data_IF_101700700698
#
_entry.id   IF_101700700698
#
_cell.length_a   1.000
_cell.length_b   1.000
_cell.length_c   1.000
_cell.angle_alpha   90.00
_cell.angle_beta   90.00
_cell.angle_gamma   90.00
#
_symmetry.space_group_name_H-M   'P 1'
#
loop_
_entity.id
_entity.type
_entity.pdbx_description
1 polymer ?
#
# COMPACT_ATOMS: atom_id res chain seq x y z
N UNK A 1 -31.32 -11.34 -15.11
CA UNK A 1 -29.16 -11.06 -15.71
C UNK A 1 -30.05 -9.57 -16.80
N UNK A 2 -29.10 -8.44 -16.21
CA UNK A 2 -29.50 -7.31 -16.73
C UNK A 2 -28.81 -7.60 -18.14
N UNK A 3 -29.33 -7.48 -19.00
CA UNK A 3 -28.16 -6.77 -19.93
C UNK A 3 -28.07 -5.70 -21.01
N UNK A 4 -26.82 -5.17 -20.84
CA UNK A 4 -27.01 -3.49 -20.65
C UNK A 4 -26.62 -3.53 -22.51
N UNK A 5 -26.79 -1.98 -22.57
CA UNK A 5 -26.06 -1.96 -23.82
C UNK A 5 -24.54 -1.11 -24.08
N UNK A 6 -23.65 -1.53 -25.17
CA UNK A 6 -22.69 -0.93 -25.77
C UNK A 6 -22.44 0.11 -25.18
N UNK A 7 -23.69 1.12 -25.40
CA UNK A 7 -23.16 2.57 -25.13
C UNK A 7 -23.44 2.84 -23.48
N UNK A 8 -23.86 1.94 -23.20
CA UNK A 8 -23.89 2.04 -21.44
C UNK A 8 -22.98 1.78 -21.25
N UNK A 9 -21.96 0.52 -21.18
CA UNK A 9 -21.00 0.12 -20.80
C UNK A 9 -19.83 1.21 -21.39
N UNK A 10 -19.83 1.69 -22.75
CA UNK A 10 -18.82 2.78 -23.23
C UNK A 10 -18.77 4.03 -22.08
N UNK A 11 -20.22 4.38 -22.04
CA UNK A 11 -20.00 5.99 -21.40
C UNK A 11 -19.82 5.77 -19.53
N UNK A 12 -19.63 4.47 -19.36
CA UNK A 12 -19.62 4.22 -17.76
C UNK A 12 -18.09 3.95 -17.41
N UNK A 13 -17.45 3.21 -18.81
CA UNK A 13 -16.02 3.28 -18.40
C UNK A 13 -15.34 4.49 -18.72
N UNK A 14 -15.78 5.33 -19.45
CA UNK A 14 -15.44 7.27 -19.92
C UNK A 14 -15.03 7.73 -18.63
N UNK A 15 -16.53 7.54 -17.78
CA UNK A 15 -16.78 8.63 -16.36
C UNK A 15 -16.06 8.36 -15.63
N UNK A 16 -15.34 6.40 -15.39
CA UNK A 16 -14.35 6.47 -14.47
C UNK A 16 -13.37 6.97 -14.45
N UNK A 17 -12.62 7.49 -15.38
CA UNK A 17 -11.57 7.66 -15.64
C UNK A 17 -10.77 9.36 -16.12
N UNK A 18 -11.89 9.69 -15.67
CA UNK A 18 -11.69 11.41 -15.81
C UNK A 18 -11.06 11.71 -14.56
N UNK A 19 -9.96 11.65 -13.72
CA UNK A 19 -9.32 12.73 -13.22
C UNK A 19 -9.75 14.14 -13.56
N UNK A 20 -10.76 15.12 -12.62
CA UNK A 20 -10.48 16.74 -13.03
C UNK A 20 -9.18 16.94 -13.39
N UNK A 21 -9.39 17.67 -13.80
CA UNK A 21 -7.87 18.93 -14.09
C UNK A 21 -7.35 19.38 -12.67
N UNK A 22 -8.69 20.01 -12.17
CA UNK A 22 -8.62 20.83 -10.82
C UNK A 22 -7.87 19.89 -9.40
N UNK A 23 -7.87 18.07 -9.84
CA UNK A 23 -7.27 17.36 -8.99
C UNK A 23 -5.70 17.36 -9.29
N UNK A 24 -5.46 17.34 -10.36
CA UNK A 24 -4.52 16.85 -10.54
C UNK A 24 -3.47 18.15 -10.34
N UNK A 25 -3.74 19.64 -10.36
CA UNK A 25 -3.04 20.63 -10.46
C UNK A 25 -3.41 20.58 -8.47
N UNK A 26 -4.08 20.35 -7.78
CA UNK A 26 -3.77 20.30 -6.32
C UNK A 26 -2.57 19.78 -5.94
N UNK A 27 -2.93 18.05 -6.55
CA UNK A 27 -1.91 17.04 -5.94
C UNK A 27 -0.65 17.12 -6.42
N UNK A 28 -0.13 17.91 -7.76
CA UNK A 28 0.71 18.34 -7.82
C UNK A 28 1.48 19.92 -7.27
N UNK A 29 0.78 20.37 -6.82
CA UNK A 29 0.99 21.85 -5.62
C UNK A 29 1.51 21.22 -4.30
N UNK A 30 0.68 19.84 -3.76
CA UNK A 30 1.00 19.55 -2.70
C UNK A 30 2.20 18.74 -2.92
N UNK A 31 2.91 17.99 -3.81
CA UNK A 31 4.17 17.25 -3.62
C UNK A 31 5.38 18.08 -4.34
N UNK A 32 5.14 18.95 -4.87
CA UNK A 32 5.98 20.36 -5.09
C UNK A 32 6.39 21.04 -3.56
N UNK A 33 5.38 21.49 -2.78
CA UNK A 33 5.49 21.89 -1.32
C UNK A 33 6.17 20.85 -0.56
N UNK A 34 6.14 19.65 -0.59
CA UNK A 34 6.68 18.40 0.06
C UNK A 34 8.23 18.46 -0.32
N UNK A 35 8.64 18.93 -1.79
CA UNK A 35 9.41 18.46 -2.39
C UNK A 35 10.66 19.56 -1.72
N UNK A 36 9.59 20.75 -1.83
CA UNK A 36 10.56 22.16 -1.29
C UNK A 36 10.95 22.11 0.51
N UNK A 37 10.03 22.06 1.14
CA UNK A 37 10.00 22.08 2.59
C UNK A 37 9.81 20.62 3.38
N UNK A 38 10.07 19.46 3.22
CA UNK A 38 9.69 18.58 3.86
C UNK A 38 9.05 18.28 4.94
N UNK A 39 9.37 17.80 5.90
CA UNK A 39 8.40 17.26 7.09
C UNK A 39 7.72 18.75 7.74
N UNK A 40 8.11 19.70 7.15
CA UNK A 40 7.08 20.84 7.90
C UNK A 40 6.10 20.98 6.60
N UNK A 41 6.23 20.70 5.29
CA UNK A 41 4.91 20.70 4.52
C UNK A 41 3.95 19.25 4.85
N UNK A 42 4.62 18.26 5.09
CA UNK A 42 3.52 17.28 5.18
C UNK A 42 3.31 17.13 6.94
N UNK A 43 3.92 18.19 7.92
CA UNK A 43 2.82 18.08 8.89
C UNK A 43 1.95 19.31 8.74
N UNK A 44 2.04 20.03 8.23
CA UNK A 44 1.12 21.26 7.54
C UNK A 44 0.13 20.77 6.59
N UNK A 45 0.19 19.79 6.00
CA UNK A 45 -0.70 18.95 4.99
C UNK A 45 -2.06 18.21 6.07
N UNK A 46 -1.25 17.26 6.92
CA UNK A 46 -1.77 16.43 8.02
C UNK A 46 -2.60 17.19 9.17
N UNK A 47 -2.04 18.39 9.23
CA UNK A 47 -3.15 19.16 10.43
C UNK A 47 -4.28 19.96 9.76
N UNK A 48 -4.40 20.25 8.46
CA UNK A 48 -5.33 20.73 7.57
C UNK A 48 -6.22 19.86 7.10
N UNK A 49 -5.78 18.21 7.03
CA UNK A 49 -6.92 17.32 6.15
C UNK A 49 -7.20 16.37 7.48
N UNK A 50 -6.48 16.41 8.42
CA UNK A 50 -6.41 14.63 9.23
C UNK A 50 -6.76 15.23 10.86
N UNK A 51 -5.59 15.83 11.60
CA UNK A 51 -5.41 16.22 12.81
C UNK A 51 -4.82 17.76 13.04
N UNK A 52 -5.35 18.26 13.51
CA UNK A 52 -5.30 20.01 13.67
C UNK A 52 -4.08 19.96 14.59
N UNK A 53 -4.10 19.13 15.61
CA UNK A 53 -3.27 18.79 17.00
C UNK A 53 -1.83 18.04 16.57
N UNK A 54 -1.21 17.71 14.73
CA UNK A 54 -0.25 17.00 14.67
C UNK A 54 0.91 17.65 14.95
N UNK A 55 2.17 16.35 15.59
CA UNK A 55 3.31 16.98 15.44
C UNK A 55 4.13 16.14 15.10
N UNK A 56 5.56 16.64 14.39
CA UNK A 56 5.96 15.45 14.09
C UNK A 56 6.74 14.04 14.75
N UNK A 57 6.65 14.83 16.35
CA UNK A 57 6.62 13.10 16.52
C UNK A 57 5.70 12.45 17.08
N UNK A 58 4.80 12.88 16.71
CA UNK A 58 3.35 11.54 17.08
C UNK A 58 2.83 11.48 15.70
N UNK A 59 3.20 11.85 14.57
CA UNK A 59 3.01 11.16 13.27
C UNK A 59 3.66 9.67 12.92
N UNK A 60 4.79 9.51 13.42
CA UNK A 60 5.50 8.45 13.63
C UNK A 60 5.27 7.91 14.93
N UNK A 61 4.03 6.24 14.85
CA UNK A 61 3.91 5.26 15.83
C UNK A 61 4.60 4.63 16.43
N UNK A 62 5.37 4.81 17.72
CA UNK A 62 6.37 4.37 18.66
C UNK A 62 5.34 2.48 18.99
N UNK A 63 6.79 1.88 19.00
CA UNK A 63 6.30 0.14 19.15
C UNK A 63 5.72 -0.04 20.17
N UNK A 64 6.08 0.69 21.27
CA UNK A 64 5.04 0.27 22.67
C UNK A 64 3.11 0.89 21.77
N UNK A 65 3.38 1.85 21.40
CA UNK A 65 1.82 2.11 20.68
C UNK A 65 1.51 1.11 20.04
N UNK A 66 2.03 0.24 19.19
CA UNK A 66 1.32 -0.73 18.06
C UNK A 66 1.40 -1.88 19.53
N UNK A 67 2.42 -2.02 20.33
CA UNK A 67 1.83 -3.31 20.76
C UNK A 67 0.69 -2.93 21.46
N UNK A 68 0.40 -1.95 22.37
CA UNK A 68 -0.43 -1.87 23.64
C UNK A 68 -2.08 -1.53 22.14
N UNK A 69 -2.02 -1.44 21.15
CA UNK A 69 -2.88 -1.33 19.93
C UNK A 69 -3.07 -2.99 19.67
N UNK A 70 -2.26 -3.86 19.57
CA UNK A 70 -2.21 -5.22 18.74
C UNK A 70 -2.58 -6.04 20.10
N UNK A 71 -2.12 -5.22 22.08
CA UNK A 71 -2.57 -6.35 22.70
C UNK A 71 -4.02 -5.85 23.35
N UNK A 72 -4.67 -4.77 23.09
CA UNK A 72 -6.15 -4.38 23.00
C UNK A 72 -7.38 -5.35 22.18
N UNK A 73 -6.90 -5.68 21.17
CA UNK A 73 -7.98 -6.14 20.45
C UNK A 73 -8.14 -7.53 20.70
N UNK A 74 -9.52 -7.98 20.60
CA UNK A 74 -9.78 -9.35 21.08
C UNK A 74 -9.04 -10.78 21.13
N UNK A 75 -9.12 -11.99 21.68
CA UNK A 75 -8.32 -13.23 21.29
C UNK A 75 -9.45 -13.70 19.87
N UNK A 76 -10.49 -13.71 19.19
CA UNK A 76 -10.78 -13.69 18.76
C UNK A 76 -10.32 -12.74 17.11
N UNK A 77 -10.27 -11.86 17.28
CA UNK A 77 -9.82 -10.69 16.15
C UNK A 77 -8.32 -11.22 16.36
N UNK A 78 -7.52 -11.65 17.29
CA UNK A 78 -5.87 -11.84 16.66
C UNK A 78 -6.04 -12.77 16.51
N UNK A 79 -6.82 -14.29 16.57
CA UNK A 79 -6.62 -15.79 15.91
C UNK A 79 -7.42 -15.60 14.16
N UNK A 80 -8.12 -14.01 14.22
CA UNK A 80 -8.50 -14.11 12.65
C UNK A 80 -7.44 -13.53 12.21
N UNK A 81 -7.03 -12.36 13.10
CA UNK A 81 -5.41 -12.15 11.92
C UNK A 81 -4.42 -12.67 11.73
N UNK A 82 -4.40 -13.59 12.64
CA UNK A 82 -2.93 -14.95 12.38
C UNK A 82 -3.43 -15.56 11.19
N UNK A 83 -4.83 -16.44 11.59
CA UNK A 83 -5.26 -16.98 10.05
C UNK A 83 -5.00 -16.23 8.48
N UNK A 84 -5.33 -14.91 8.58
CA UNK A 84 -5.04 -14.68 7.54
C UNK A 84 -3.59 -14.53 7.12
N UNK A 85 -2.84 -13.94 7.86
CA UNK A 85 -1.31 -13.79 7.61
C UNK A 85 -1.26 -14.82 7.42
N UNK A 86 -1.10 -15.77 7.76
CA UNK A 86 -1.20 -17.65 7.53
C UNK A 86 -1.37 -17.92 6.37
N UNK A 87 -2.33 -17.27 5.91
CA UNK A 87 -2.98 -17.89 4.24
C UNK A 87 -2.14 -16.95 3.25
N UNK A 88 -2.40 -15.40 3.54
CA UNK A 88 -1.78 -14.50 2.78
C UNK A 88 -0.52 -15.03 2.25
N UNK A 89 0.75 -15.40 3.61
CA UNK A 89 2.04 -15.18 3.77
C UNK A 89 2.15 -16.80 2.87
N UNK A 90 1.36 -17.91 3.37
CA UNK A 90 1.21 -19.30 2.44
C UNK A 90 1.66 -19.14 0.93
N UNK A 91 0.50 -17.95 0.52
CA UNK A 91 0.15 -17.94 -0.92
C UNK A 91 1.84 -17.23 -1.74
N UNK A 92 2.24 -16.03 -1.30
CA UNK A 92 3.03 -15.20 -1.59
C UNK A 92 4.23 -16.25 -1.33
N UNK A 93 4.61 -16.89 -0.54
CA UNK A 93 5.90 -17.75 -0.54
C UNK A 93 5.76 -18.78 -1.55
N UNK A 94 5.15 -19.33 -2.45
CA UNK A 94 4.86 -20.55 -3.55
C UNK A 94 5.10 -18.88 -5.13
N UNK A 95 4.91 -17.98 -5.08
CA UNK A 95 5.26 -17.45 -6.01
C UNK A 95 6.23 -16.30 -5.53
N UNK A 96 7.09 -16.53 -4.91
CA UNK A 96 8.75 -16.17 -4.41
C UNK A 96 9.37 -16.73 -5.59
N UNK A 97 10.09 -16.22 -6.75
CA UNK A 97 11.05 -16.55 -7.70
C UNK A 97 12.29 -16.63 -6.92
N UNK A 98 13.73 -17.74 -7.60
CA UNK A 98 14.43 -17.66 -6.99
C UNK A 98 15.25 -17.86 -7.87
N UNK A 99 16.48 -16.98 -8.03
CA UNK A 99 17.96 -16.66 -8.99
C UNK A 99 18.20 -17.61 -9.11
N UNK A 100 18.92 -18.56 -10.55
CA UNK A 100 19.11 -19.24 -11.01
C UNK A 100 19.86 -18.75 -12.49
N UNK A 101 20.88 -20.30 -12.61
CA UNK A 101 21.83 -19.96 -13.66
C UNK A 101 21.59 -21.53 -14.94
N UNK A 102 21.62 -21.08 -16.05
CA UNK A 102 21.46 -22.53 -16.91
C UNK A 102 22.73 -22.25 -18.22
N UNK A 103 22.76 -22.84 -18.87
CA UNK A 103 23.70 -22.87 -19.63
C UNK A 103 22.26 -23.62 -21.28
N UNK A 104 23.17 -22.77 -22.57
CA UNK A 104 22.35 -23.43 -23.47
C UNK A 104 23.27 -24.53 -24.39
N UNK A 105 22.75 -25.19 -25.61
CA UNK A 105 23.37 -26.02 -26.19
C UNK A 105 25.16 -25.90 -26.93
N UNK A 106 25.35 -24.30 -26.61
CA UNK A 106 26.58 -23.50 -26.99
C UNK A 106 27.66 -23.60 -26.05
N UNK A 107 27.24 -24.40 -24.61
CA UNK A 107 28.18 -24.15 -23.49
C UNK A 107 28.03 -22.89 -23.05
N UNK A 108 27.26 -22.08 -23.03
CA UNK A 108 27.01 -20.50 -22.87
C UNK A 108 26.28 -20.24 -21.79
N UNK A 109 26.89 -19.91 -20.64
CA UNK A 109 25.76 -19.64 -19.50
C UNK A 109 25.31 -18.11 -19.48
N UNK A 110 23.91 -18.75 -18.59
CA UNK A 110 22.88 -17.07 -18.75
C UNK A 110 23.18 -17.49 -16.84
N UNK A 111 22.42 -16.23 -16.45
CA UNK A 111 22.01 -16.09 -14.87
C UNK A 111 21.17 -14.86 -15.05
N UNK A 112 20.14 -15.38 -14.29
CA UNK A 112 18.97 -14.67 -13.55
C UNK A 112 18.82 -14.18 -12.36
N UNK A 113 18.71 -13.01 -12.34
CA UNK A 113 18.97 -12.75 -10.44
C UNK A 113 17.82 -11.45 -10.57
N UNK A 114 16.75 -12.69 -8.99
CA UNK A 114 15.61 -11.75 -9.12
C UNK A 114 16.20 -11.22 -7.41
N UNK A 115 16.01 -9.61 -7.30
CA UNK A 115 16.55 -8.76 -6.40
C UNK A 115 15.13 -8.08 -5.81
N UNK A 116 15.02 -8.13 -4.33
CA UNK A 116 14.15 -7.08 -3.82
C UNK A 116 14.22 -5.47 -4.09
N UNK A 117 12.97 -5.14 -4.23
CA UNK A 117 13.64 -3.36 -3.60
C UNK A 117 13.74 -3.05 -2.50
N UNK A 118 14.82 -2.49 -2.60
CA UNK A 118 15.37 -1.84 -0.72
C UNK A 118 14.51 -1.04 -0.25
N UNK A 119 13.71 -0.45 -0.34
CA UNK A 119 13.01 0.72 0.30
C UNK A 119 11.13 0.68 -0.64
N UNK A 120 10.31 0.08 0.77
CA UNK A 120 8.42 0.05 -0.15
C UNK A 120 8.24 1.19 1.00
N UNK A 121 7.14 1.98 0.51
CA UNK A 121 6.28 2.81 1.15
C UNK A 121 5.02 2.29 0.52
N UNK A 122 4.25 1.88 1.76
CA UNK A 122 3.21 1.20 1.17
C UNK A 122 2.01 2.06 2.42
N UNK A 123 0.74 2.53 1.39
CA UNK A 123 -0.29 3.23 1.48
C UNK A 123 -1.60 2.47 2.20
N UNK A 124 -1.86 2.80 3.41
CA UNK A 124 -2.94 2.34 3.70
C UNK A 124 -4.04 3.47 4.01
N UNK A 125 -5.31 3.44 3.59
CA UNK A 125 -6.56 4.28 3.71
C UNK A 125 -7.05 4.15 4.79
N UNK A 126 -6.95 5.23 5.15
CA UNK A 126 -7.65 5.64 6.75
C UNK A 126 -8.94 6.19 6.62
N UNK A 127 -9.79 6.55 8.09
CA UNK A 127 -11.23 7.36 7.87
C UNK A 127 -12.02 6.35 8.93
N UNK A 128 -13.41 6.34 8.17
CA UNK A 128 -14.45 5.94 8.98
C UNK A 128 -14.50 4.29 8.84
N UNK A 129 -13.45 3.51 8.34
CA UNK A 129 -13.76 2.21 8.14
C UNK A 129 -11.70 1.96 8.69
N UNK A 130 -12.05 0.14 9.16
CA UNK A 130 -10.12 -0.19 9.24
C UNK A 130 -10.67 -0.87 8.22
N UNK A 131 -9.12 -0.95 7.80
CA UNK A 131 -8.74 -2.14 6.55
C UNK A 131 -7.64 -2.94 6.95
N UNK A 132 -7.39 -3.70 7.93
CA UNK A 132 -6.09 -4.48 8.21
C UNK A 132 -6.00 -5.52 7.45
N UNK A 133 -7.02 -5.89 6.45
CA UNK A 133 -7.02 -7.09 5.21
C UNK A 133 -5.70 -6.04 4.52
N UNK A 134 -5.79 -5.04 4.06
CA UNK A 134 -4.94 -3.93 3.18
C UNK A 134 -3.46 -3.89 3.45
N UNK A 135 -3.57 -3.84 4.95
CA UNK A 135 -1.76 -3.86 5.74
C UNK A 135 -1.33 -5.51 5.37
N UNK A 136 -2.27 -6.50 5.70
CA UNK A 136 -1.75 -7.43 5.71
C UNK A 136 -1.21 -8.18 3.61
N UNK A 137 -2.14 -7.71 3.35
CA UNK A 137 -1.78 -7.96 1.84
C UNK A 137 -0.73 -7.06 0.89
N UNK A 138 -0.65 -5.91 1.52
CA UNK A 138 0.84 -5.40 1.46
C UNK A 138 2.16 -5.38 2.26
N UNK A 139 1.75 -5.81 3.24
CA UNK A 139 3.13 -5.64 3.95
C UNK A 139 3.67 -6.96 4.14
N UNK A 140 2.69 -8.34 3.55
CA UNK A 140 3.57 -9.46 3.91
C UNK A 140 4.47 -9.98 2.80
N UNK A 141 3.56 -9.84 1.35
CA UNK A 141 4.41 -10.19 0.81
C UNK A 141 6.10 -8.84 0.44
N UNK A 142 6.25 -7.93 1.12
CA UNK A 142 7.13 -6.68 1.02
C UNK A 142 7.86 -7.27 2.02
N UNK A 143 8.20 -8.16 2.85
CA UNK A 143 8.63 -8.54 3.78
C UNK A 143 9.44 -10.25 3.45
#
# INVERSE_FOLDING_TARGET
>A
MKIVSKNWILSNLNSSLKASTSVSSTVKSIIEDIKKNGDRAVLKYVKKFENPKATIKNIKLSKQVLKSAYNSISKQDKEALKLAYRRIHYYHTKQKKTSYSYKDQLDTKFYIQWNPIDNVGLYIPGGMASYPSTVLMTTIPAK
#
